data_IF_002913715091
#
_entry.id   IF_002913715091
#
_cell.length_a   1.000
_cell.length_b   1.000
_cell.length_c   1.000
_cell.angle_alpha   90.00
_cell.angle_beta   90.00
_cell.angle_gamma   90.00
#
_symmetry.space_group_name_H-M   'P 1'
#
loop_
_entity.id
_entity.type
_entity.pdbx_description
1 polymer ?
#
# COMPACT_ATOMS: atom_id res chain seq x y z
N UNK A 1 13.24 5.40 -19.09
CA UNK A 1 14.12 5.98 -17.96
C UNK A 1 14.17 4.97 -17.55
N UNK A 2 13.07 3.87 -16.76
CA UNK A 2 13.00 2.98 -16.20
C UNK A 2 13.77 1.68 -16.89
N UNK A 3 13.88 1.71 -17.68
CA UNK A 3 14.58 0.45 -18.46
C UNK A 3 15.91 0.39 -18.55
N UNK A 4 16.48 1.64 -18.32
CA UNK A 4 18.11 1.85 -18.24
C UNK A 4 18.39 1.59 -16.61
N UNK A 5 17.39 1.93 -15.84
CA UNK A 5 17.65 0.97 -14.36
C UNK A 5 17.97 -0.38 -14.31
N UNK A 6 17.23 -0.84 -15.20
CA UNK A 6 17.20 -2.36 -15.04
C UNK A 6 18.47 -3.39 -14.91
N UNK A 7 19.16 -3.23 -15.61
CA UNK A 7 20.43 -3.27 -15.09
C UNK A 7 21.01 -3.67 -14.14
N UNK A 8 20.98 -2.59 -14.02
CA UNK A 8 21.73 -1.49 -12.12
C UNK A 8 20.83 -2.62 -11.35
N UNK A 9 19.44 -2.58 -11.10
CA UNK A 9 18.58 -3.37 -10.10
C UNK A 9 18.45 -5.21 -9.94
N UNK A 10 19.26 -5.58 -11.46
CA UNK A 10 19.40 -6.81 -11.58
C UNK A 10 21.12 -7.18 -11.02
N UNK A 11 22.09 -6.13 -11.36
CA UNK A 11 23.25 -6.64 -10.74
C UNK A 11 23.28 -6.42 -9.20
N UNK A 12 22.35 -5.52 -8.60
CA UNK A 12 21.96 -5.07 -7.04
C UNK A 12 21.61 -6.15 -6.54
N UNK A 13 20.50 -7.27 -7.17
CA UNK A 13 19.18 -7.62 -6.57
C UNK A 13 18.36 -7.13 -5.80
N UNK A 14 18.15 -5.53 -6.81
CA UNK A 14 17.40 -4.73 -5.76
C UNK A 14 15.84 -4.65 -6.49
N UNK A 15 14.81 -4.83 -5.50
CA UNK A 15 13.60 -4.32 -6.30
C UNK A 15 13.18 -2.70 -6.63
N UNK A 16 12.70 -2.46 -7.36
CA UNK A 16 12.36 -0.82 -7.47
C UNK A 16 10.99 -1.10 -7.21
N UNK A 17 10.19 -0.04 -6.65
CA UNK A 17 8.94 -0.26 -6.28
C UNK A 17 8.27 1.36 -6.96
N UNK A 18 7.18 1.58 -7.68
CA UNK A 18 6.78 3.06 -7.68
C UNK A 18 5.45 2.67 -7.05
N UNK A 19 4.67 4.14 -6.53
CA UNK A 19 3.82 4.26 -6.23
C UNK A 19 2.49 4.57 -7.19
N UNK A 20 1.68 3.90 -7.61
CA UNK A 20 0.43 4.75 -8.45
C UNK A 20 -0.08 5.82 -7.19
N UNK A 21 -0.43 6.85 -7.67
CA UNK A 21 -0.92 8.32 -6.95
C UNK A 21 -1.80 8.98 -7.69
N UNK A 22 -2.97 9.18 -7.01
CA UNK A 22 -3.83 10.09 -7.71
C UNK A 22 -3.03 11.59 -7.85
N UNK A 23 -3.56 11.62 -9.57
CA UNK A 23 -3.57 13.15 -9.91
C UNK A 23 -1.69 13.01 -10.43
N UNK A 24 -1.10 11.86 -10.28
CA UNK A 24 0.02 12.00 -11.09
C UNK A 24 -0.19 10.93 -12.72
N UNK A 25 0.92 10.87 -13.03
CA UNK A 25 0.75 9.92 -14.69
C UNK A 25 0.63 8.71 -14.25
N UNK A 26 0.50 8.37 -13.29
CA UNK A 26 0.22 6.72 -13.02
C UNK A 26 -1.02 6.69 -12.14
N UNK A 27 -1.98 6.95 -12.02
CA UNK A 27 -3.16 7.24 -11.19
C UNK A 27 -4.40 5.82 -11.28
N UNK A 28 -4.31 5.03 -12.54
CA UNK A 28 -4.74 3.87 -12.43
C UNK A 28 -3.90 2.48 -12.28
N UNK A 29 -4.97 1.73 -12.67
CA UNK A 29 -4.58 0.29 -12.29
C UNK A 29 -4.13 -0.54 -13.60
N UNK A 30 -4.77 0.18 -14.86
CA UNK A 30 -4.22 -0.16 -16.25
C UNK A 30 -2.71 0.58 -16.13
N UNK A 31 -2.97 2.09 -16.12
CA UNK A 31 -1.73 2.70 -16.76
C UNK A 31 -0.49 1.94 -15.70
N UNK A 32 -0.60 1.67 -14.49
CA UNK A 32 0.34 0.95 -13.45
C UNK A 32 0.57 -0.88 -14.45
N UNK A 33 -0.18 -1.25 -14.64
CA UNK A 33 0.09 -2.68 -15.57
C UNK A 33 1.15 -2.27 -16.41
N UNK A 34 -0.10 -1.35 -17.29
CA UNK A 34 0.98 -1.02 -18.47
C UNK A 34 2.39 -0.68 -18.15
N UNK A 35 2.59 0.33 -17.77
CA UNK A 35 4.52 0.62 -17.03
C UNK A 35 4.83 -0.63 -16.66
N UNK A 36 4.58 -1.75 -15.68
CA UNK A 36 5.39 -2.57 -15.68
C UNK A 36 5.30 -3.39 -16.93
N UNK A 37 4.25 -4.00 -17.51
CA UNK A 37 4.53 -4.75 -18.75
C UNK A 37 5.55 -3.74 -19.92
N UNK A 38 5.12 -2.69 -20.11
CA UNK A 38 6.22 -1.82 -21.26
C UNK A 38 7.76 -1.89 -20.45
N UNK A 39 7.93 -2.04 -19.27
CA UNK A 39 9.17 -2.53 -18.84
C UNK A 39 10.00 -3.88 -18.84
N UNK A 40 8.88 -4.92 -18.34
CA UNK A 40 9.19 -5.81 -18.78
C UNK A 40 10.34 -6.75 -17.65
N UNK A 41 10.79 -5.90 -16.62
CA UNK A 41 11.29 -6.46 -15.63
C UNK A 41 10.84 -7.21 -14.39
N UNK A 42 11.52 -8.20 -13.74
CA UNK A 42 10.83 -8.61 -12.56
C UNK A 42 11.59 -7.73 -11.20
N UNK A 43 11.83 -6.77 -11.74
CA UNK A 43 12.79 -5.91 -10.78
C UNK A 43 12.05 -4.22 -10.83
N UNK A 44 11.30 -4.21 -11.34
CA UNK A 44 10.12 -3.23 -11.58
C UNK A 44 8.49 -3.77 -10.56
N UNK A 45 8.27 -2.85 -9.49
CA UNK A 45 6.80 -3.32 -8.76
C UNK A 45 6.27 -2.60 -8.64
N UNK A 46 4.96 -2.97 -7.75
CA UNK A 46 4.11 -1.42 -7.24
C UNK A 46 4.08 -1.76 -5.83
N UNK A 47 3.89 -0.25 -5.14
CA UNK A 47 3.77 -0.45 -3.72
C UNK A 47 2.07 -0.02 -4.46
N UNK A 48 1.16 -0.92 -3.88
CA UNK A 48 -0.12 -0.68 -3.96
C UNK A 48 -0.79 0.03 -2.51
N UNK A 49 -1.68 1.18 -2.85
CA UNK A 49 -1.97 1.87 -1.84
C UNK A 49 -3.67 2.03 -2.47
N UNK A 50 -4.52 1.44 -1.71
CA UNK A 50 -5.93 1.77 -2.48
C UNK A 50 -6.09 3.16 -1.90
N UNK A 51 -6.22 3.74 -1.11
CA UNK A 51 -6.41 5.22 -1.21
C UNK A 51 -6.54 6.56 -1.72
N UNK A 52 -5.35 6.13 -2.85
CA UNK A 52 -5.02 6.83 -4.38
C UNK A 52 -6.17 6.22 -5.31
N UNK A 53 -6.29 5.03 -5.07
CA UNK A 53 -7.42 4.30 -5.89
C UNK A 53 -8.90 4.79 -5.78
N UNK A 54 -9.39 4.54 -4.21
CA UNK A 54 -10.22 5.05 -3.77
C UNK A 54 -10.95 6.61 -4.38
N UNK A 55 -9.67 7.47 -4.62
CA UNK A 55 -10.08 9.32 -4.66
C UNK A 55 -10.75 9.14 -6.54
N UNK A 56 -9.97 8.34 -6.93
CA UNK A 56 -9.91 8.22 -8.72
C UNK A 56 -11.22 7.45 -8.79
N UNK A 57 -12.08 6.60 -7.38
CA UNK A 57 -13.87 6.05 -7.66
C UNK A 57 -13.13 4.47 -8.51
N UNK A 58 -12.35 3.67 -8.11
CA UNK A 58 -11.74 2.09 -8.51
C UNK A 58 -12.07 1.81 -7.16
N UNK A 59 -13.40 0.59 -7.42
CA UNK A 59 -13.26 -0.52 -6.26
C UNK A 59 -12.40 -0.89 -6.25
N UNK A 60 -12.00 -1.50 -4.05
CA UNK A 60 -10.77 -1.65 -3.78
C UNK A 60 -10.45 -3.76 -4.51
N UNK A 61 -11.82 -3.77 -4.77
CA UNK A 61 -11.57 -5.74 -5.30
C UNK A 61 -10.93 -5.67 -6.72
N UNK A 62 -11.50 -4.77 -7.47
CA UNK A 62 -11.12 -4.56 -8.87
C UNK A 62 -9.40 -4.03 -9.20
N UNK A 63 -9.33 -2.64 -8.74
CA UNK A 63 -7.95 -2.38 -8.31
C UNK A 63 -6.89 -3.64 -7.75
N UNK A 64 -7.30 -4.00 -6.95
CA UNK A 64 -6.29 -4.96 -5.80
C UNK A 64 -6.07 -6.59 -6.76
N UNK A 65 -7.25 -6.91 -7.55
CA UNK A 65 -6.72 -8.14 -8.13
C UNK A 65 -6.20 -8.08 -9.66
N UNK A 66 -5.99 -6.70 -10.04
CA UNK A 66 -5.69 -6.45 -11.45
C UNK A 66 -4.02 -6.39 -10.64
N UNK A 67 -3.43 -5.59 -9.85
CA UNK A 67 -1.89 -5.22 -9.54
C UNK A 67 -1.93 -6.08 -8.23
N UNK A 68 -2.45 -7.04 -7.14
CA UNK A 68 -1.55 -7.92 -6.23
C UNK A 68 -0.17 -8.42 -6.52
N UNK A 69 -0.51 -9.38 -7.80
CA UNK A 69 0.60 -10.14 -8.21
C UNK A 69 1.85 -9.21 -8.49
N UNK A 70 1.90 -7.74 -8.32
CA UNK A 70 3.46 -7.19 -8.83
C UNK A 70 3.39 -6.57 -7.63
N UNK A 71 2.52 -6.18 -6.17
CA UNK A 71 2.89 -5.57 -5.38
C UNK A 71 3.46 -6.43 -4.27
N UNK A 72 4.45 -6.22 -3.78
CA UNK A 72 5.66 -6.99 -2.93
C UNK A 72 5.16 -6.12 -1.09
N UNK A 73 4.55 -4.71 -1.79
CA UNK A 73 4.21 -3.92 -0.29
C UNK A 73 2.72 -3.30 -0.95
N UNK A 74 2.10 -3.59 0.24
CA UNK A 74 0.67 -2.33 0.69
C UNK A 74 0.94 -1.80 1.41
N UNK A 75 0.46 -0.52 0.98
CA UNK A 75 0.45 0.53 1.65
C UNK A 75 -1.06 1.00 2.75
N UNK A 76 -1.21 1.12 3.44
CA UNK A 76 -2.92 1.01 4.23
C UNK A 76 -2.79 2.70 4.85
N UNK A 77 -3.50 3.29 4.29
CA UNK A 77 -4.26 4.77 4.69
C UNK A 77 -5.69 4.97 4.69
N UNK A 78 -6.14 5.84 5.61
CA UNK A 78 -8.02 5.99 4.76
C UNK A 78 -7.87 7.64 4.02
N UNK A 79 -8.93 7.63 3.27
CA UNK A 79 -8.88 8.61 2.77
C UNK A 79 -10.58 9.15 2.04
N UNK A 80 -10.74 10.44 2.54
CA UNK A 80 -11.94 10.69 1.84
C UNK A 80 -12.18 11.94 0.46
N UNK A 81 -13.28 12.18 0.12
CA UNK A 81 -13.03 13.13 -1.32
C UNK A 81 -13.14 12.05 -2.52
N UNK A 82 -12.70 13.06 -3.26
CA UNK A 82 -12.48 12.47 -4.81
C UNK A 82 -11.19 13.12 -5.49
N UNK A 83 -10.52 12.61 -6.92
CA UNK A 83 -9.72 13.29 -7.09
C UNK A 83 -9.16 14.60 -7.70
N UNK A 84 -10.11 15.22 -7.40
CA UNK A 84 -9.96 17.07 -7.52
C UNK A 84 -10.05 17.65 -6.00
N UNK A 85 -10.30 16.64 -5.04
CA UNK A 85 -10.13 17.35 -3.79
C UNK A 85 -10.70 15.79 -2.72
N UNK A 86 -9.41 15.94 -2.17
CA UNK A 86 -9.12 14.82 -1.17
C UNK A 86 -8.47 15.00 -0.13
N UNK A 87 -8.73 14.51 1.17
CA UNK A 87 -7.98 14.58 2.31
C UNK A 87 -7.53 12.65 2.86
N UNK A 88 -5.89 12.71 3.01
CA UNK A 88 -5.74 11.37 3.77
C UNK A 88 -5.95 11.35 4.63
N UNK A 89 -6.39 10.22 5.82
CA UNK A 89 -6.70 10.03 6.64
C UNK A 89 -5.85 9.05 7.26
N UNK A 90 -5.90 8.94 8.51
CA UNK A 90 -5.44 7.28 9.45
C UNK A 90 -6.40 6.66 9.16
N UNK A 91 -5.62 5.26 9.03
CA UNK A 91 -6.25 3.73 8.94
C UNK A 91 -7.93 3.53 9.70
N UNK A 92 -9.24 4.03 9.61
CA UNK A 92 -10.29 3.68 9.92
C UNK A 92 -10.94 4.88 10.85
N UNK A 93 -10.42 6.06 10.36
CA UNK A 93 -11.00 7.36 10.10
C UNK A 93 -11.28 7.63 8.86
N UNK A 94 -11.82 6.82 7.52
CA UNK A 94 -12.36 7.10 6.39
C UNK A 94 -13.63 6.08 6.42
N UNK A 95 -13.42 5.91 4.98
CA UNK A 95 -14.74 4.73 5.09
C UNK A 95 -13.67 3.22 3.99
N UNK A 96 -12.81 3.13 3.91
CA UNK A 96 -12.24 1.55 3.89
C UNK A 96 -12.57 0.91 4.82
N UNK A 97 -13.19 -0.43 4.21
CA UNK A 97 -13.90 -1.39 5.40
C UNK A 97 -12.34 -2.27 5.07
N UNK A 98 -11.60 -1.87 5.87
CA UNK A 98 -10.41 -3.32 6.42
C UNK A 98 -10.59 -4.19 6.50
N UNK A 99 -11.52 -4.73 7.16
CA UNK A 99 -11.58 -6.07 7.47
C UNK A 99 -12.63 -6.82 6.09
N UNK A 100 -13.06 -6.45 5.52
CA UNK A 100 -13.41 -6.72 4.11
C UNK A 100 -12.03 -6.63 2.89
N UNK A 101 -11.17 -5.61 3.24
CA UNK A 101 -9.94 -5.46 2.73
C UNK A 101 -8.96 -6.88 2.92
N UNK A 102 -8.51 -6.96 4.30
CA UNK A 102 -7.63 -7.78 4.44
C UNK A 102 -8.15 -9.43 4.67
N UNK A 103 -9.94 -9.50 4.19
CA UNK A 103 -10.37 -10.89 3.66
C UNK A 103 -9.83 -11.14 2.48
N UNK A 104 -10.10 -10.03 1.55
CA UNK A 104 -9.55 -10.33 0.09
C UNK A 104 -8.08 -10.43 0.22
N UNK A 105 -7.18 -9.87 0.71
CA UNK A 105 -5.46 -10.28 1.03
C UNK A 105 -5.75 -11.99 0.79
N UNK A 106 -6.02 -12.31 2.48
CA UNK A 106 -6.53 -13.28 2.80
C UNK A 106 -6.58 -14.94 1.37
N UNK A 107 -7.59 -14.17 0.60
CA UNK A 107 -8.65 -15.05 0.05
C UNK A 107 -7.48 -15.05 -1.19
N UNK A 108 -6.42 -13.89 -1.69
CA UNK A 108 -5.48 -13.52 -2.81
C UNK A 108 -4.14 -14.16 -2.82
N UNK A 109 -3.60 -14.75 -1.70
CA UNK A 109 -2.78 -15.80 -0.87
C UNK A 109 -1.48 -14.66 -0.43
N UNK A 110 -2.02 -12.67 -0.20
CA UNK A 110 -0.96 -12.21 -0.17
C UNK A 110 -0.02 -12.35 1.15
N UNK A 111 1.22 -12.65 0.52
CA UNK A 111 2.28 -12.63 1.70
C UNK A 111 3.56 -11.54 2.11
N UNK A 112 2.69 -10.81 1.28
CA UNK A 112 3.56 -9.60 1.38
C UNK A 112 4.03 -8.75 2.62
N UNK A 113 4.36 -7.50 2.37
CA UNK A 113 4.10 -6.24 3.56
C UNK A 113 3.26 -5.79 3.32
N UNK A 114 3.10 -5.18 4.53
CA UNK A 114 1.29 -4.30 5.19
C UNK A 114 1.66 -3.18 5.60
N UNK A 115 2.31 -2.12 5.32
CA UNK A 115 2.42 -0.77 6.25
C UNK A 115 1.69 0.27 6.31
N UNK A 116 1.28 1.00 7.13
CA UNK A 116 0.48 2.31 7.60
C UNK A 116 1.22 3.32 7.46
N UNK A 117 0.65 4.09 6.15
CA UNK A 117 1.41 5.62 6.16
C UNK A 117 0.22 6.72 7.07
N UNK A 118 1.61 7.20 7.39
CA UNK A 118 0.59 8.50 8.23
C UNK A 118 1.23 9.78 7.07
N UNK A 119 -0.20 10.04 5.95
CA UNK A 119 0.41 11.42 5.29
C UNK A 119 0.12 12.81 6.13
N UNK A 120 0.72 13.42 5.03
CA UNK A 120 0.80 15.17 5.47
C UNK A 120 -0.01 15.50 6.28
N UNK A 121 -1.36 15.24 5.58
CA UNK A 121 -2.80 15.74 5.82
C UNK A 121 -2.56 15.15 7.69
N UNK A 122 -2.34 14.73 7.99
CA UNK A 122 -2.31 14.09 9.34
C UNK A 122 -1.03 14.59 9.99
N UNK A 123 0.21 14.65 9.84
CA UNK A 123 0.99 14.22 10.42
C UNK A 123 1.52 15.65 10.87
N UNK A 124 1.40 16.90 9.82
CA UNK A 124 1.37 18.24 9.89
C UNK A 124 0.41 18.94 10.50
N UNK A 125 -0.57 18.47 11.47
CA UNK A 125 -1.87 19.10 12.23
C UNK A 125 -0.87 19.49 13.94
N UNK A 126 -1.75 19.78 14.15
CA UNK A 126 -1.29 20.82 15.51
C UNK A 126 -1.39 19.55 16.27
N UNK A 127 -0.13 19.15 17.27
CA UNK A 127 -0.54 19.06 18.58
C UNK A 127 -0.57 16.84 18.15
N UNK A 128 0.06 16.95 16.66
CA UNK A 128 0.78 14.78 16.28
C UNK A 128 1.98 14.87 17.39
N UNK A 129 1.18 13.18 17.33
CA UNK A 129 2.32 12.96 18.11
C UNK A 129 2.20 11.10 17.37
N UNK A 130 3.61 10.93 17.03
CA UNK A 130 3.63 10.00 16.20
C UNK A 130 4.09 8.29 16.67
N UNK A 131 3.95 8.61 17.91
CA UNK A 131 4.15 7.21 18.84
C UNK A 131 2.91 6.70 19.47
N UNK A 132 1.62 7.41 19.79
CA UNK A 132 0.57 7.18 20.22
C UNK A 132 -0.58 6.84 18.91
N UNK A 133 -0.07 8.11 17.59
CA UNK A 133 -0.59 7.71 16.65
C UNK A 133 -0.38 6.19 16.24
N UNK A 134 0.83 5.73 15.67
CA UNK A 134 1.56 4.76 15.21
C UNK A 134 0.60 3.56 16.60
N UNK A 135 0.53 3.44 17.33
CA UNK A 135 0.05 2.67 18.23
C UNK A 135 -1.54 2.31 17.89
N UNK A 136 -2.15 3.73 18.05
CA UNK A 136 -4.01 3.21 17.42
C UNK A 136 -4.32 2.62 16.53
N UNK A 137 -3.21 3.24 15.41
CA UNK A 137 -3.22 2.73 13.83
C UNK A 137 -2.72 0.72 14.04
N UNK A 138 -2.15 0.43 14.53
CA UNK A 138 -1.83 -1.06 14.54
C UNK A 138 -3.22 -1.60 15.72
N UNK A 139 -3.69 -0.80 16.97
CA UNK A 139 -4.51 -0.97 17.67
C UNK A 139 -6.18 -1.72 16.64
N UNK A 140 -6.48 -0.74 15.77
CA UNK A 140 -7.26 -0.81 14.82
C UNK A 140 -7.14 -2.04 13.70
N UNK A 141 -5.67 -2.10 13.02
CA UNK A 141 -5.52 -2.87 12.42
C UNK A 141 -5.37 -4.05 11.89
N UNK A 142 -4.28 -4.38 13.41
CA UNK A 142 -4.05 -5.65 13.48
C UNK A 142 -4.70 -7.16 13.92
N UNK A 143 -5.85 -6.79 15.02
CA UNK A 143 -6.81 -7.62 15.28
C UNK A 143 -7.19 -8.17 13.99
N UNK A 144 -7.95 -6.99 12.73
CA UNK A 144 -8.66 -7.45 11.53
C UNK A 144 -7.64 -8.30 10.73
N UNK A 145 -6.38 -7.62 10.83
CA UNK A 145 -5.75 -9.04 10.06
C UNK A 145 -5.44 -10.43 10.64
N UNK A 146 -5.40 -10.02 11.66
CA UNK A 146 -5.27 -11.67 12.46
C UNK A 146 -6.91 -12.08 11.63
N UNK A 147 -7.76 -11.96 12.30
CA UNK A 147 -8.86 -12.65 11.91
C UNK A 147 -9.39 -12.94 9.93
N UNK A 148 -8.27 -12.45 9.29
CA UNK A 148 -8.36 -12.68 7.82
C UNK A 148 -7.21 -13.64 7.68
N UNK A 149 -6.39 -14.13 8.75
CA UNK A 149 -5.45 -15.23 8.71
C UNK A 149 -3.76 -14.59 8.05
N UNK A 150 -3.92 -12.95 8.23
CA UNK A 150 -2.50 -12.34 7.71
C UNK A 150 -1.74 -12.55 9.31
N UNK A 151 -0.98 -13.67 9.53
CA UNK A 151 -0.32 -13.16 10.79
C UNK A 151 0.94 -12.86 10.44
N UNK A 152 1.58 -11.83 11.29
CA UNK A 152 2.88 -11.17 11.12
C UNK A 152 3.89 -12.85 11.75
N UNK A 153 5.07 -12.56 10.68
CA UNK A 153 6.12 -13.80 11.11
C UNK A 153 6.86 -13.15 11.90
N UNK A 154 6.81 -14.63 12.87
CA UNK A 154 7.41 -14.11 14.29
C UNK A 154 8.95 -13.72 13.60
N UNK A 155 9.34 -13.25 14.44
CA UNK A 155 10.52 -12.80 14.76
C UNK A 155 11.70 -13.42 15.30
N UNK A 156 12.22 -14.01 14.22
CA UNK A 156 13.95 -14.78 14.22
C UNK A 156 15.21 -13.90 14.88
N UNK A 157 14.70 -12.94 15.01
CA UNK A 157 15.54 -11.78 15.81
C UNK A 157 16.08 -12.48 16.97
N UNK A 158 17.70 -12.54 17.30
CA UNK A 158 17.56 -12.55 18.72
C UNK A 158 17.44 -11.05 19.68
N UNK A 159 16.65 -11.11 20.59
CA UNK A 159 16.68 -10.15 21.53
C UNK A 159 18.05 -9.19 21.81
N UNK A 160 18.33 -8.28 21.13
CA UNK A 160 19.57 -7.29 21.64
C UNK A 160 19.45 -7.27 23.17
N UNK A 161 20.61 -7.64 23.62
CA UNK A 161 21.02 -7.82 24.64
C UNK A 161 21.74 -6.47 25.26
#
# INVERSE_FOLDING_TARGET
ELRTWVPILEGGKTTLVFKPHAGDAVQSAERALWLIQAVGSPRIRIVYDYSHFYVEGYPLEESLRQLIAYAPLIVVKDSEGTSEKHTYLLPGDGKTDYAAYFRLLGTLGYSGFVNVEISAHVHRLPGYQPVPTAKLCYERLAPLMAQAGLVRPKSTSPARS
#
